data_IF_847065354783
#
_entry.id   IF_847065354783
#
_cell.length_a   1.000
_cell.length_b   1.000
_cell.length_c   1.000
_cell.angle_alpha   90.00
_cell.angle_beta   90.00
_cell.angle_gamma   90.00
#
_symmetry.space_group_name_H-M   'P 1'
#
loop_
_entity.id
_entity.type
_entity.pdbx_description
1 polymer ?
#
# COMPACT_ATOMS: atom_id res chain seq x y z
N UNK A 1 -22.46 17.52 -19.09
CA UNK A 1 -21.57 17.19 -18.16
C UNK A 1 -21.50 17.09 -16.82
N UNK A 2 -21.72 15.85 -16.66
CA UNK A 2 -21.80 15.01 -15.30
C UNK A 2 -20.08 15.01 -14.93
N UNK A 3 -20.46 15.76 -13.47
CA UNK A 3 -19.55 16.37 -12.62
C UNK A 3 -19.36 15.31 -11.45
N UNK A 4 -19.35 14.21 -11.74
CA UNK A 4 -18.92 13.26 -10.64
C UNK A 4 -17.59 12.74 -10.26
N UNK A 5 -17.39 12.86 -8.94
CA UNK A 5 -16.09 12.71 -8.63
C UNK A 5 -15.15 11.67 -9.49
N UNK A 6 -14.59 11.57 -9.86
CA UNK A 6 -14.04 10.27 -9.83
C UNK A 6 -13.20 9.09 -8.41
N UNK A 7 -13.49 8.50 -8.43
CA UNK A 7 -13.42 7.70 -7.20
C UNK A 7 -12.01 7.17 -6.56
N UNK A 8 -10.85 8.05 -7.59
CA UNK A 8 -9.54 7.49 -6.97
C UNK A 8 -8.51 7.90 -6.39
N UNK A 9 -8.91 9.54 -6.22
CA UNK A 9 -7.71 10.64 -5.66
C UNK A 9 -8.68 11.56 -5.30
N UNK A 10 -9.19 11.90 -4.72
CA UNK A 10 -9.75 13.35 -3.86
C UNK A 10 -8.47 13.27 -2.92
N UNK A 11 -7.52 14.22 -2.85
CA UNK A 11 -7.20 15.25 -2.30
C UNK A 11 -6.44 13.76 -0.90
N UNK A 12 -4.96 13.93 -0.90
CA UNK A 12 -4.29 14.20 0.61
C UNK A 12 -4.70 15.05 1.57
N UNK A 13 -6.03 15.29 1.50
CA UNK A 13 -6.36 16.37 3.07
C UNK A 13 -6.04 15.89 4.43
N UNK A 14 -4.56 16.44 4.95
CA UNK A 14 -4.45 16.18 6.06
C UNK A 14 -4.73 14.94 6.69
N UNK A 15 -4.52 13.68 6.57
CA UNK A 15 -4.86 12.31 7.03
C UNK A 15 -5.00 13.14 8.38
N UNK A 16 -5.39 13.18 9.57
CA UNK A 16 -5.18 12.33 10.93
C UNK A 16 -5.55 11.37 10.84
N UNK A 17 -4.65 9.76 10.19
CA UNK A 17 -5.08 8.62 9.81
C UNK A 17 -4.36 8.41 11.06
N UNK A 18 -5.29 8.09 12.34
CA UNK A 18 -4.66 7.38 13.20
C UNK A 18 -4.01 6.03 13.28
N UNK A 19 -3.11 6.16 14.21
CA UNK A 19 -2.15 5.18 14.12
C UNK A 19 -3.26 3.47 13.89
N UNK A 20 -2.96 2.55 13.43
CA UNK A 20 -3.49 1.82 13.02
C UNK A 20 -5.07 1.72 11.99
N UNK A 21 -4.85 3.05 11.25
CA UNK A 21 -6.04 2.70 9.92
C UNK A 21 -5.24 2.39 8.83
N UNK A 22 -5.91 1.82 8.01
CA UNK A 22 -5.60 1.56 6.91
C UNK A 22 -5.91 2.11 5.70
N UNK A 23 -4.57 2.56 4.63
CA UNK A 23 -4.11 3.66 3.51
C UNK A 23 -3.87 2.69 2.11
N UNK A 24 -4.71 2.81 0.98
CA UNK A 24 -4.67 2.19 -0.04
C UNK A 24 -3.53 3.12 -0.93
N UNK A 25 -2.74 2.55 -1.09
CA UNK A 25 -1.81 3.79 -2.08
C UNK A 25 -0.48 2.80 -2.51
N UNK A 26 -0.14 3.19 -4.14
CA UNK A 26 1.02 2.64 -4.92
C UNK A 26 0.26 1.02 -5.18
N UNK A 27 1.36 0.06 -6.06
CA UNK A 27 0.76 -1.12 -6.90
C UNK A 27 1.83 -2.05 -6.66
N UNK A 28 1.50 -2.86 -6.26
CA UNK A 28 2.73 -4.53 -6.58
C UNK A 28 2.19 -5.37 -6.98
N UNK A 29 2.63 -6.06 -7.74
CA UNK A 29 1.90 -7.48 -8.54
C UNK A 29 1.74 -8.60 -7.15
N UNK A 30 0.76 -8.83 -7.02
CA UNK A 30 0.15 -9.96 -6.02
C UNK A 30 -0.07 -10.92 -6.43
N UNK A 31 -0.51 -11.33 -8.01
CA UNK A 31 -0.66 -12.24 -8.51
C UNK A 31 0.08 -13.55 -8.66
N UNK A 32 0.56 -14.64 -9.06
CA UNK A 32 1.24 -15.61 -9.71
C UNK A 32 2.03 -14.84 -10.84
N UNK A 33 1.31 -14.40 -11.69
CA UNK A 33 1.17 -14.03 -13.17
C UNK A 33 2.40 -12.63 -13.13
N UNK A 34 2.43 -11.62 -11.68
CA UNK A 34 3.06 -11.32 -11.75
C UNK A 34 3.12 -9.39 -12.87
N UNK A 35 2.18 -9.37 -13.58
CA UNK A 35 1.96 -8.55 -14.22
C UNK A 35 0.76 -8.04 -13.78
N UNK A 36 0.33 -7.88 -12.68
CA UNK A 36 -0.99 -6.95 -11.99
C UNK A 36 -0.88 -5.93 -11.55
N UNK A 37 -1.33 -5.16 -11.34
CA UNK A 37 -1.40 -3.79 -10.41
C UNK A 37 -2.39 -3.36 -9.68
N UNK A 38 -2.27 -4.65 -8.88
CA UNK A 38 -2.90 -4.74 -6.96
C UNK A 38 -2.53 -3.86 -6.55
N UNK A 39 -3.64 -2.52 -5.66
CA UNK A 39 -3.36 -1.59 -5.19
C UNK A 39 -2.49 -2.49 -3.66
N UNK A 40 -2.08 -2.00 -3.00
CA UNK A 40 -0.85 -2.28 -2.17
C UNK A 40 -1.90 -1.59 -0.37
N UNK A 41 -2.43 -2.08 0.49
CA UNK A 41 -2.58 -2.01 1.78
C UNK A 41 -1.91 -2.18 2.93
N UNK A 42 -1.35 -0.50 3.45
CA UNK A 42 -0.39 -0.06 4.15
C UNK A 42 -1.41 0.07 5.86
N UNK A 43 -0.93 -0.39 7.03
CA UNK A 43 -1.56 0.11 8.21
C UNK A 43 -0.41 1.28 8.19
N UNK A 44 -0.62 2.22 9.03
CA UNK A 44 -0.07 3.74 9.54
C UNK A 44 0.44 2.88 11.15
N UNK A 45 1.48 2.86 11.38
CA UNK A 45 2.11 2.42 12.03
C UNK A 45 2.72 3.76 13.45
N UNK A 46 2.53 4.76 12.71
CA UNK A 46 3.10 6.05 13.39
C UNK A 46 2.90 7.75 12.13
N UNK A 47 2.43 8.27 12.67
CA UNK A 47 2.27 9.75 12.15
C UNK A 47 3.36 10.88 12.85
N UNK A 48 3.66 11.72 12.31
CA UNK A 48 4.62 12.48 12.73
C UNK A 48 4.54 13.71 11.38
N UNK A 49 5.45 15.19 12.03
CA UNK A 49 5.53 15.95 11.18
C UNK A 49 5.72 15.93 9.82
N UNK A 50 7.05 15.29 10.11
CA UNK A 50 7.67 14.72 9.18
C UNK A 50 7.45 13.58 7.98
N UNK A 51 6.46 12.93 8.39
CA UNK A 51 5.81 11.81 7.43
C UNK A 51 4.73 10.62 8.57
N UNK A 52 4.94 9.83 7.16
CA UNK A 52 3.98 8.72 8.49
C UNK A 52 5.12 7.08 8.09
N UNK A 53 4.93 6.30 8.90
CA UNK A 53 5.61 4.74 9.15
C UNK A 53 4.29 4.29 8.69
N UNK A 54 4.31 3.41 7.49
CA UNK A 54 3.42 2.68 7.26
C UNK A 54 4.18 1.26 6.68
N UNK A 55 2.94 0.28 7.02
CA UNK A 55 3.54 -1.78 6.66
C UNK A 55 2.53 -1.82 6.40
N UNK A 56 2.84 -2.76 4.83
CA UNK A 56 2.20 -3.51 4.09
C UNK A 56 1.13 -4.61 5.01
N UNK A 57 0.07 -4.44 4.74
CA UNK A 57 -0.67 -5.87 5.47
C UNK A 57 -0.35 -6.97 4.84
N UNK A 58 -0.18 -7.16 3.53
CA UNK A 58 0.33 -8.48 3.19
C UNK A 58 1.62 -8.43 2.53
N UNK A 59 2.60 -9.66 2.75
CA UNK A 59 3.49 -9.63 2.06
C UNK A 59 3.89 -9.42 0.43
N UNK A 60 4.62 -8.25 0.09
CA UNK A 60 4.56 -8.11 -1.18
C UNK A 60 5.35 -8.98 -1.97
N UNK A 61 6.78 -9.28 -1.55
CA UNK A 61 7.62 -10.44 -2.14
C UNK A 61 8.48 -11.42 -1.18
N UNK A 62 8.47 -12.44 -1.64
CA UNK A 62 9.20 -13.59 -0.45
C UNK A 62 9.87 -14.08 -0.92
N UNK A 63 11.47 -13.50 -1.27
CA UNK A 63 12.47 -14.17 -2.10
C UNK A 63 13.28 -15.28 -1.18
N UNK A 64 13.60 -16.52 -1.83
CA UNK A 64 14.71 -17.46 -1.08
C UNK A 64 15.98 -17.41 -1.21
N UNK A 65 16.72 -16.82 -0.22
CA UNK A 65 17.67 -16.57 -0.06
C UNK A 65 18.85 -17.54 -0.18
N UNK A 66 18.65 -18.82 0.76
CA UNK A 66 18.82 -20.47 0.53
C UNK A 66 18.60 -20.62 -0.87
N UNK A 67 20.22 -21.33 -1.33
CA UNK A 67 19.94 -22.60 -2.46
C UNK A 67 19.83 -23.65 -1.76
N UNK A 68 19.02 -24.67 -1.97
CA UNK A 68 19.09 -26.31 -1.46
C UNK A 68 20.65 -26.96 -1.61
N UNK A 69 21.07 -27.58 -0.61
CA UNK A 69 22.72 -28.19 -1.10
C UNK A 69 22.03 -29.11 -1.81
N UNK A 70 22.37 -29.46 -3.30
CA UNK A 70 22.31 -30.17 -4.24
C UNK A 70 23.05 -31.89 -3.44
#
# INVERSE_FOLDING_TARGET
>A
MDNSPSPFLTSVQNMNVGIGALLTFGTYPQTAEGGDRTPIQWRVLKNTDDGLFLLSEYLLDCRRYHREPV
#
